data_IF_654921931301
#
_entry.id   IF_654921931301
#
_cell.length_a   1.000
_cell.length_b   1.000
_cell.length_c   1.000
_cell.angle_alpha   90.00
_cell.angle_beta   90.00
_cell.angle_gamma   90.00
#
_symmetry.space_group_name_H-M   'P 1'
#
loop_
_entity.id
_entity.type
_entity.pdbx_description
1 polymer ?
#
# COMPACT_ATOMS: atom_id res chain seq x y z
N UNK A 1 1.11 -21.25 0.71
CA UNK A 1 0.45 -20.07 1.33
C UNK A 1 0.20 -20.35 2.76
N UNK A 2 -0.23 -19.98 3.55
CA UNK A 2 -0.82 -20.57 5.02
C UNK A 2 -2.36 -20.17 5.08
N UNK A 3 -3.07 -20.65 5.95
CA UNK A 3 -4.72 -20.92 6.36
C UNK A 3 -4.57 -19.49 6.23
N UNK A 4 -3.82 -18.80 7.00
CA UNK A 4 -4.43 -17.35 7.72
C UNK A 4 -4.32 -16.43 6.92
N UNK A 5 -3.07 -16.62 6.06
CA UNK A 5 -2.95 -15.88 4.44
C UNK A 5 -4.34 -15.75 3.90
N UNK A 6 -4.88 -17.00 3.48
CA UNK A 6 -6.08 -16.95 2.89
C UNK A 6 -7.02 -16.60 2.91
N UNK A 7 -6.94 -16.87 4.58
CA UNK A 7 -8.47 -16.43 5.49
C UNK A 7 -8.33 -14.76 5.28
N UNK A 8 -7.20 -14.07 5.70
CA UNK A 8 -6.94 -12.50 5.30
C UNK A 8 -7.18 -12.28 4.20
N UNK A 9 -6.72 -13.16 2.59
CA UNK A 9 -7.02 -12.51 1.93
C UNK A 9 -8.60 -12.33 1.36
N UNK A 10 -9.21 -13.54 2.09
CA UNK A 10 -10.68 -13.34 1.74
C UNK A 10 -11.80 -12.38 2.31
N UNK A 11 -11.29 -12.06 3.89
CA UNK A 11 -11.64 -10.56 4.23
C UNK A 11 -11.09 -9.57 3.68
N UNK A 12 -10.10 -8.71 3.12
CA UNK A 12 -9.67 -8.17 2.40
C UNK A 12 -10.41 -7.86 1.25
N UNK A 13 -10.59 -9.07 0.63
CA UNK A 13 -11.46 -9.01 -0.44
C UNK A 13 -13.11 -8.51 -0.49
N UNK A 14 -13.46 -9.10 0.23
CA UNK A 14 -14.69 -9.26 1.47
C UNK A 14 -14.95 -7.16 1.60
N UNK A 15 -13.94 -6.73 2.44
CA UNK A 15 -14.31 -5.27 2.42
C UNK A 15 -14.03 -4.59 1.59
N UNK A 16 -13.19 -4.83 0.35
CA UNK A 16 -12.74 -3.97 -0.73
C UNK A 16 -14.41 -4.15 -1.78
N UNK A 17 -15.02 -5.09 -1.94
CA UNK A 17 -15.84 -5.76 -2.64
C UNK A 17 -17.30 -4.71 -1.90
N UNK A 18 -17.53 -4.55 -0.81
CA UNK A 18 -18.23 -3.99 0.29
C UNK A 18 -18.25 -2.19 -0.04
N UNK A 19 -16.75 -2.01 -0.22
CA UNK A 19 -16.58 -0.47 -0.33
C UNK A 19 -16.82 -0.32 -1.87
N UNK A 20 -16.60 -1.02 -2.60
CA UNK A 20 -16.67 -0.98 -3.80
C UNK A 20 -18.54 -0.87 -4.47
N UNK A 21 -18.97 -1.60 -4.05
CA UNK A 21 -20.69 -1.07 -3.82
C UNK A 21 -21.39 -0.34 -3.33
N UNK A 22 -20.46 0.41 -2.29
CA UNK A 22 -21.28 1.88 -1.57
C UNK A 22 -20.89 2.85 -2.64
N UNK A 23 -22.18 3.70 -3.01
CA UNK A 23 -22.57 4.56 -3.58
C UNK A 23 -21.91 5.70 -2.97
N UNK A 24 -22.21 5.74 -1.42
CA UNK A 24 -21.40 7.11 -0.93
C UNK A 24 -19.83 7.70 -0.65
N UNK A 25 -19.29 6.19 -1.43
CA UNK A 25 -17.68 6.61 -1.41
C UNK A 25 -16.77 6.34 -3.32
N UNK A 26 -17.76 6.52 -3.77
CA UNK A 26 -17.02 6.67 -5.37
C UNK A 26 -16.62 5.28 -5.69
N UNK A 27 -16.62 4.29 -5.42
CA UNK A 27 -16.92 3.07 -6.23
C UNK A 27 -15.05 2.86 -6.42
N UNK A 28 -14.33 3.23 -5.87
CA UNK A 28 -13.19 2.80 -5.98
C UNK A 28 -12.72 1.40 -5.67
N UNK A 29 -12.11 0.43 -6.73
CA UNK A 29 -12.35 -0.68 -6.34
C UNK A 29 -10.19 -0.77 -6.23
N UNK A 30 -10.53 -0.90 -4.73
CA UNK A 30 -9.20 -1.11 -3.80
C UNK A 30 -8.36 -2.15 -3.84
N UNK A 31 -9.03 -2.99 -4.43
CA UNK A 31 -8.10 -4.79 -4.63
C UNK A 31 -7.43 -4.37 -6.02
N UNK A 32 -8.42 -4.08 -6.84
CA UNK A 32 -7.68 -3.95 -8.36
C UNK A 32 -6.73 -3.50 -8.66
N UNK A 33 -7.34 -2.18 -8.67
CA UNK A 33 -6.37 -0.81 -8.88
C UNK A 33 -5.06 -0.52 -7.49
N UNK A 34 -5.20 -0.91 -6.45
CA UNK A 34 -3.84 -1.15 -5.38
C UNK A 34 -3.51 -2.26 -4.90
N UNK A 35 -4.72 -2.55 -4.06
CA UNK A 35 -3.81 -3.53 -2.98
C UNK A 35 -3.14 -4.93 -4.08
N UNK A 36 -4.21 -5.46 -4.56
CA UNK A 36 -3.16 -6.77 -5.75
C UNK A 36 -2.12 -6.41 -5.66
N UNK A 37 -1.89 -5.27 -6.60
CA UNK A 37 -0.70 -4.78 -7.17
C UNK A 37 0.54 -4.28 -5.80
N UNK A 38 0.25 -4.30 -5.02
CA UNK A 38 1.34 -4.10 -3.59
C UNK A 38 1.52 -5.17 -2.89
N UNK A 39 0.31 -6.37 -3.08
CA UNK A 39 1.09 -7.97 -2.96
C UNK A 39 1.90 -8.40 -4.01
N UNK A 40 2.12 -7.81 -4.65
CA UNK A 40 2.55 -8.80 -5.97
C UNK A 40 3.86 -8.17 -5.82
N UNK A 41 4.04 -7.56 -5.98
CA UNK A 41 5.45 -6.49 -5.38
C UNK A 41 5.99 -6.81 -4.31
N UNK A 42 5.41 -6.83 -3.25
CA UNK A 42 5.62 -7.19 -1.80
C UNK A 42 6.60 -8.64 -2.33
N UNK A 43 5.64 -9.50 -2.02
CA UNK A 43 5.97 -10.99 -2.49
C UNK A 43 7.35 -11.17 -3.20
N UNK A 44 7.14 -10.52 -4.73
CA UNK A 44 8.62 -10.74 -5.46
C UNK A 44 9.85 -9.86 -5.22
N UNK A 45 9.28 -9.06 -4.04
CA UNK A 45 10.91 -7.95 -3.42
C UNK A 45 11.24 -8.65 -2.28
N UNK A 46 10.77 -9.95 -1.53
CA UNK A 46 10.39 -10.92 -0.28
C UNK A 46 11.32 -11.60 -0.86
N UNK A 47 11.33 -12.30 -1.78
CA UNK A 47 11.86 -13.71 -2.51
C UNK A 47 13.33 -12.56 -2.77
N UNK A 48 13.29 -11.95 -3.60
CA UNK A 48 14.48 -11.00 -3.82
C UNK A 48 15.63 -10.72 -3.07
N UNK A 49 14.87 -10.44 -1.82
CA UNK A 49 15.37 -9.47 -0.46
C UNK A 49 15.99 -10.76 0.42
N UNK A 50 15.29 -11.68 0.48
CA UNK A 50 15.35 -12.53 1.68
C UNK A 50 14.37 -12.37 2.70
N UNK A 51 13.15 -11.53 2.52
CA UNK A 51 12.68 -11.56 3.41
C UNK A 51 11.38 -12.66 4.09
N UNK A 52 11.15 -12.41 4.89
CA UNK A 52 10.01 -14.06 4.86
C UNK A 52 8.55 -13.14 4.78
N UNK A 53 8.59 -14.16 3.05
CA UNK A 53 7.30 -14.20 2.30
C UNK A 53 5.98 -13.94 3.26
N UNK A 54 5.75 -14.94 4.37
CA UNK A 54 4.13 -14.69 4.68
C UNK A 54 4.06 -13.20 5.32
N UNK A 55 4.99 -12.79 6.26
CA UNK A 55 5.04 -11.44 7.13
C UNK A 55 4.57 -10.64 6.04
N UNK A 56 5.37 -10.70 4.69
CA UNK A 56 5.49 -9.41 3.65
C UNK A 56 3.93 -9.70 3.02
N UNK A 57 3.37 -10.37 2.84
CA UNK A 57 2.22 -10.92 2.15
C UNK A 57 1.03 -10.39 2.89
N UNK A 58 1.29 -10.83 4.24
CA UNK A 58 0.20 -10.31 5.48
C UNK A 58 0.44 -8.96 5.50
N UNK A 59 1.43 -8.41 5.85
CA UNK A 59 1.64 -7.11 5.54
C UNK A 59 1.06 -6.34 4.87
N UNK A 60 1.56 -6.28 3.43
CA UNK A 60 1.04 -6.28 2.03
C UNK A 60 -0.81 -6.08 2.04
N UNK A 61 -1.25 -7.34 2.08
CA UNK A 61 -2.70 -7.54 2.70
C UNK A 61 -3.42 -6.43 3.19
N UNK A 62 -3.02 -6.26 4.35
CA UNK A 62 -3.41 -5.88 5.21
C UNK A 62 -3.14 -3.60 5.47
N UNK A 63 -2.05 -3.29 4.86
CA UNK A 63 -1.13 -2.10 5.21
C UNK A 63 -2.33 -1.31 4.75
N UNK A 64 -3.85 -0.98 4.43
CA UNK A 64 -4.33 0.01 3.97
C UNK A 64 -5.76 -0.46 4.32
N UNK A 65 -5.84 -1.76 4.96
CA UNK A 65 -7.75 -2.50 5.32
C UNK A 65 -8.21 -1.83 5.50
N UNK A 66 -7.60 -0.43 6.54
CA UNK A 66 -9.14 0.51 7.42
C UNK A 66 -9.80 1.49 5.76
N UNK A 67 -9.04 1.80 4.62
CA UNK A 67 -9.39 2.35 3.72
C UNK A 67 -10.77 1.84 3.36
N UNK A 68 -10.70 0.37 2.43
CA UNK A 68 -11.83 -0.17 2.37
C UNK A 68 -13.06 -0.18 3.37
N UNK A 69 -12.57 -0.75 4.42
CA UNK A 69 -13.27 -0.31 5.97
C UNK A 69 -14.12 0.34 5.98
N UNK A 70 -13.69 1.58 5.48
CA UNK A 70 -14.17 2.79 6.29
C UNK A 70 -13.96 3.23 7.62
N UNK A 71 -12.96 2.65 7.93
CA UNK A 71 -12.59 2.76 9.31
C UNK A 71 -11.82 3.47 9.76
N UNK A 72 -11.60 4.63 10.54
CA UNK A 72 -10.76 5.94 10.94
C UNK A 72 -10.47 6.95 9.91
N UNK A 73 -10.09 7.98 10.24
CA UNK A 73 -9.43 8.89 9.92
C UNK A 73 -8.10 8.51 8.28
N UNK A 74 -8.63 8.57 7.47
CA UNK A 74 -7.45 8.52 5.59
C UNK A 74 -6.24 8.69 6.12
N UNK A 75 -5.86 10.49 6.65
CA UNK A 75 -4.63 10.52 7.18
C UNK A 75 -3.75 10.03 8.03
N UNK A 76 -4.50 9.23 8.63
CA UNK A 76 -3.75 8.22 10.00
C UNK A 76 -4.27 6.31 9.38
N UNK A 77 -4.60 6.65 8.05
CA UNK A 77 -5.09 4.83 8.04
C UNK A 77 -4.17 4.02 8.36
N UNK A 78 -2.46 4.27 8.36
CA UNK A 78 -1.54 3.07 9.16
C UNK A 78 -1.64 2.53 10.53
N UNK A 79 -2.40 3.71 11.31
CA UNK A 79 -2.66 3.72 12.39
C UNK A 79 -3.91 2.55 12.62
N UNK A 80 -4.84 3.28 12.45
CA UNK A 80 -5.73 2.15 11.87
C UNK A 80 -5.95 0.72 11.16
N UNK A 81 -5.21 0.59 10.48
CA UNK A 81 -4.88 -0.39 9.38
C UNK A 81 -3.95 -1.40 10.55
N UNK A 82 -2.90 -0.76 11.68
CA UNK A 82 -2.60 -1.88 12.24
C UNK A 82 -3.35 -2.09 13.47
N UNK A 83 -4.12 -1.25 13.99
CA UNK A 83 -5.29 -1.74 15.29
C UNK A 83 -5.91 -2.97 14.22
N UNK A 84 -6.80 -2.79 13.16
CA UNK A 84 -7.50 -3.57 12.75
C UNK A 84 -6.19 -5.53 12.11
N UNK A 85 -5.29 -4.98 12.17
CA UNK A 85 -4.30 -6.00 11.72
C UNK A 85 -4.01 -7.11 12.83
N UNK A 86 -3.92 -6.16 14.16
CA UNK A 86 -3.79 -6.62 15.53
C UNK A 86 -5.12 -7.47 15.40
N UNK A 87 -6.10 -7.20 15.85
CA UNK A 87 -7.38 -7.89 15.82
C UNK A 87 -7.84 -9.22 15.16
N UNK A 88 -7.64 -8.52 13.70
CA UNK A 88 -7.72 -9.87 12.77
C UNK A 88 -6.97 -11.05 13.16
N UNK A 89 -5.74 -10.89 13.36
CA UNK A 89 -4.66 -11.82 13.58
C UNK A 89 -4.43 -12.17 14.54
N UNK A 90 -5.13 -11.55 15.61
CA UNK A 90 -5.48 -12.33 16.98
C UNK A 90 -6.62 -13.57 16.89
N UNK A 91 -7.41 -12.67 15.77
CA UNK A 91 -8.69 -14.05 15.83
C UNK A 91 -8.48 -14.97 15.06
N UNK A 92 -7.35 -14.75 14.39
CA UNK A 92 -6.73 -16.43 14.01
C UNK A 92 -5.92 -16.63 14.38
N UNK A 93 -5.50 -16.70 15.59
CA UNK A 93 -4.60 -17.19 16.15
C UNK A 93 -3.45 -17.15 15.93
N UNK A 94 -3.00 -16.12 15.66
CA UNK A 94 -1.34 -16.10 14.58
C UNK A 94 -0.88 -15.61 15.25
N UNK A 95 0.68 -16.18 15.74
CA UNK A 95 1.74 -16.60 16.50
C UNK A 95 1.89 -14.66 17.02
N UNK A 96 2.23 -14.42 17.81
CA UNK A 96 1.78 -13.19 18.18
C UNK A 96 3.66 -12.55 18.21
N UNK A 97 4.45 -13.36 17.80
CA UNK A 97 5.79 -12.80 17.45
C UNK A 97 6.04 -12.75 16.01
N UNK A 98 5.34 -13.12 15.54
CA UNK A 98 5.10 -13.00 13.87
C UNK A 98 4.04 -11.92 13.75
N UNK A 99 2.45 -11.74 14.28
CA UNK A 99 1.79 -10.45 14.29
C UNK A 99 2.48 -9.44 14.77
N UNK A 100 3.95 -9.15 15.23
CA UNK A 100 3.90 -7.86 15.89
C UNK A 100 4.43 -7.25 14.48
N UNK A 101 5.55 -8.34 13.79
CA UNK A 101 6.57 -7.99 12.38
C UNK A 101 5.31 -7.96 11.61
N UNK A 102 4.33 -8.43 11.31
CA UNK A 102 3.25 -7.91 10.34
C UNK A 102 2.70 -6.29 10.53
N UNK A 103 2.58 -6.36 11.95
CA UNK A 103 1.72 -4.74 12.33
C UNK A 103 3.19 -3.79 12.15
N UNK A 104 4.43 -3.96 12.51
CA UNK A 104 5.27 -3.38 11.84
C UNK A 104 4.86 -3.08 10.57
N UNK A 105 5.07 -3.72 10.03
CA UNK A 105 5.38 -3.74 8.02
C UNK A 105 3.91 -2.73 7.86
N UNK A 106 3.02 -2.82 8.66
CA UNK A 106 1.41 -1.65 8.60
C UNK A 106 1.71 -0.77 8.84
N UNK A 107 2.30 -0.24 9.94
CA UNK A 107 2.27 0.90 10.45
C UNK A 107 3.91 1.49 9.73
N UNK A 108 5.15 1.21 9.22
CA UNK A 108 5.65 1.88 8.64
C UNK A 108 5.78 2.00 7.40
N UNK A 109 4.70 1.34 6.44
CA UNK A 109 4.27 1.66 5.65
C UNK A 109 4.63 2.78 4.79
N UNK A 110 4.07 3.71 5.16
CA UNK A 110 3.72 5.09 4.47
C UNK A 110 5.64 5.71 4.39
N UNK A 111 5.66 6.43 3.00
CA UNK A 111 7.34 6.73 2.80
C UNK A 111 7.66 8.01 4.17
N UNK A 112 6.69 8.33 4.65
CA UNK A 112 7.42 9.45 5.99
C UNK A 112 7.93 8.54 7.25
N UNK A 113 7.46 7.32 7.51
CA UNK A 113 7.79 6.66 8.26
C UNK A 113 9.38 5.67 8.13
N UNK A 114 10.18 6.00 6.78
CA UNK A 114 10.96 5.62 6.33
C UNK A 114 12.15 5.39 7.61
N UNK A 115 12.45 6.09 8.43
CA UNK A 115 13.14 6.19 9.59
C UNK A 115 12.80 5.41 10.37
N UNK A 116 11.60 4.69 10.68
CA UNK A 116 11.12 3.88 12.04
C UNK A 116 11.27 2.02 11.14
N UNK A 117 11.66 1.99 10.24
CA UNK A 117 11.51 0.72 9.15
C UNK A 117 13.21 0.22 10.33
N UNK A 118 12.77 -1.23 10.71
CA UNK A 118 13.77 -2.11 11.66
C UNK A 118 14.54 -3.26 10.16
N UNK A 119 13.75 -3.39 9.59
CA UNK A 119 13.40 -4.98 9.21
C UNK A 119 13.16 -4.82 7.58
N UNK A 120 13.75 -6.08 6.67
CA UNK A 120 13.69 -6.24 4.93
C UNK A 120 12.46 -6.45 4.85
N UNK A 121 11.47 -7.22 5.88
CA UNK A 121 10.09 -7.44 5.03
C UNK A 121 9.24 -5.48 5.68
N UNK A 122 9.32 -4.77 6.89
CA UNK A 122 9.10 -3.56 6.11
C UNK A 122 9.08 -2.68 5.38
N UNK A 123 10.73 -2.66 4.92
CA UNK A 123 10.87 -2.31 3.31
C UNK A 123 10.07 -2.85 2.10
N UNK A 124 9.89 -4.25 2.17
CA UNK A 124 9.67 -4.51 1.28
C UNK A 124 8.69 -4.19 0.99
N UNK A 125 7.37 -4.13 2.09
CA UNK A 125 6.01 -4.13 1.99
C UNK A 125 5.76 -2.26 1.61
N UNK A 126 6.75 -1.20 1.95
CA UNK A 126 6.98 -0.01 1.96
C UNK A 126 7.18 0.41 0.45
N UNK A 127 8.46 -0.75 -0.25
CA UNK A 127 8.64 -0.05 -1.05
C UNK A 127 7.72 -0.63 -2.65
N UNK A 128 6.64 -1.58 -2.18
CA UNK A 128 5.54 -2.52 -2.83
C UNK A 128 4.79 -1.36 -3.30
N UNK A 129 4.34 -0.73 -2.27
CA UNK A 129 2.93 0.21 -2.07
C UNK A 129 3.87 1.18 -2.88
N UNK A 130 4.96 2.05 -3.03
CA UNK A 130 5.28 3.09 -3.77
C UNK A 130 5.68 2.15 -5.18
N UNK A 131 5.81 1.05 -5.44
CA UNK A 131 5.90 0.37 -6.82
C UNK A 131 4.63 0.40 -7.53
N UNK A 132 3.12 0.47 -6.60
CA UNK A 132 1.81 0.05 -7.19
C UNK A 132 1.69 1.42 -7.50
N UNK A 133 1.92 2.46 -6.58
CA UNK A 133 1.37 4.07 -7.36
C UNK A 133 2.33 4.18 -9.42
N UNK A 134 3.43 3.42 -9.20
CA UNK A 134 3.78 3.57 -10.67
C UNK A 134 3.67 2.86 -11.38
N UNK A 135 2.85 1.89 -11.34
CA UNK A 135 2.32 1.10 -11.98
C UNK A 135 0.86 1.60 -12.29
N UNK A 136 -0.18 2.23 -11.14
CA UNK A 136 -1.47 2.23 -11.36
C UNK A 136 -1.73 4.09 -11.41
N UNK A 137 -1.20 4.73 -12.07
CA UNK A 137 -0.77 6.30 -12.09
C UNK A 137 -2.22 6.60 -12.20
N UNK A 138 -3.18 5.72 -13.33
CA UNK A 138 -4.59 6.63 -13.51
C UNK A 138 -5.56 6.93 -12.32
N UNK A 139 -5.17 5.93 -11.57
CA UNK A 139 -5.71 5.96 -9.71
C UNK A 139 -5.48 7.09 -9.32
N UNK A 140 -4.38 7.41 -8.74
CA UNK A 140 -3.71 8.83 -8.37
C UNK A 140 -4.34 10.10 -9.33
N UNK A 141 -4.87 9.76 -10.30
CA UNK A 141 -5.64 11.06 -11.11
C UNK A 141 -7.40 10.66 -10.75
N UNK A 142 -7.45 9.71 -10.74
CA UNK A 142 -8.69 9.88 -10.04
C UNK A 142 -9.27 10.09 -8.94
N UNK A 143 -8.55 9.66 -7.92
CA UNK A 143 -8.25 10.56 -6.56
C UNK A 143 -8.11 12.11 -6.18
N UNK A 144 -7.58 12.39 -6.62
CA UNK A 144 -7.00 13.79 -6.38
C UNK A 144 -8.15 14.87 -7.15
N UNK A 145 -8.65 14.37 -9.11
CA UNK A 145 -9.76 15.15 -9.09
C UNK A 145 -11.67 14.79 -8.80
N UNK A 146 -11.57 12.87 -8.79
CA UNK A 146 -12.50 12.74 -8.08
C UNK A 146 -13.61 12.55 -7.11
N UNK A 147 -12.28 12.21 -6.08
CA UNK A 147 -12.70 12.09 -4.76
C UNK A 147 -12.22 13.27 -3.50
N UNK A 148 -10.83 13.94 -4.26
CA UNK A 148 -11.01 15.09 -3.28
C UNK A 148 -10.62 16.89 -4.44
N UNK A 149 -11.73 16.66 -5.08
CA UNK A 149 -12.20 17.54 -6.15
C UNK A 149 -11.10 18.66 -6.07
N UNK A 150 -9.80 18.13 -6.50
CA UNK A 150 -8.94 19.25 -6.90
C UNK A 150 -9.08 19.66 -8.25
N UNK A 151 -8.31 21.10 -8.50
CA UNK A 151 -8.89 21.44 -9.93
C UNK A 151 -7.32 20.89 -10.60
N UNK A 152 -7.24 21.16 -11.86
CA UNK A 152 -6.45 20.16 -12.73
C UNK A 152 -5.03 20.44 -12.58
N UNK A 153 -4.12 21.89 -12.43
CA UNK A 153 -2.92 22.48 -11.82
C UNK A 153 -2.81 21.69 -10.57
N UNK A 154 -3.75 21.23 -9.78
CA UNK A 154 -3.79 21.78 -8.14
C UNK A 154 -3.13 19.39 -8.45
N UNK A 155 -4.07 19.24 -8.79
CA UNK A 155 -4.58 17.28 -8.96
C UNK A 155 -3.20 16.80 -9.61
N UNK A 156 -2.30 17.76 -10.72
CA UNK A 156 -1.07 17.60 -11.37
C UNK A 156 -0.33 17.61 -10.51
N UNK A 157 0.00 18.56 -9.99
CA UNK A 157 1.28 19.15 -8.54
C UNK A 157 0.67 17.89 -8.00
N UNK A 158 -0.34 17.64 -7.05
CA UNK A 158 -0.39 16.83 -6.03
C UNK A 158 -0.06 15.03 -6.48
N UNK A 159 -0.56 15.01 -7.65
CA UNK A 159 0.40 13.34 -8.38
C UNK A 159 1.64 13.20 -8.57
N UNK A 160 2.06 14.33 -8.95
CA UNK A 160 3.76 14.74 -8.75
C UNK A 160 4.35 14.39 -8.14
N UNK A 161 4.14 15.63 -6.78
CA UNK A 161 4.84 15.81 -5.40
C UNK A 161 4.09 13.76 -4.85
N UNK A 162 3.20 13.64 -4.90
CA UNK A 162 3.20 11.76 -4.08
C UNK A 162 4.11 10.90 -5.16
N UNK A 163 4.25 10.80 -6.88
CA UNK A 163 5.38 10.17 -7.06
C UNK A 163 6.82 10.01 -6.86
N UNK A 164 6.80 11.56 -6.45
CA UNK A 164 8.10 12.06 -6.10
C UNK A 164 8.86 12.01 -4.76
N UNK A 165 7.45 11.40 -3.85
CA UNK A 165 7.69 11.20 -2.76
C UNK A 165 7.51 9.91 -2.23
N UNK A 166 6.87 9.10 -3.41
CA UNK A 166 7.28 7.85 -3.16
C UNK A 166 8.84 7.07 -3.76
N UNK A 167 9.10 7.78 -4.61
CA UNK A 167 10.53 7.71 -5.09
C UNK A 167 11.59 8.10 -4.23
N UNK A 168 11.73 9.01 -3.67
CA UNK A 168 12.44 9.19 -2.66
C UNK A 168 12.40 8.35 -1.25
N UNK A 169 11.33 7.39 -0.97
CA UNK A 169 10.88 6.94 -0.01
C UNK A 169 11.47 4.99 -0.16
N UNK A 170 11.73 4.96 -1.28
CA UNK A 170 12.38 3.68 -1.81
C UNK A 170 13.93 3.58 -1.05
N UNK A 171 14.01 1.97 -0.75
CA UNK A 171 15.29 1.48 -0.47
C UNK A 171 16.54 1.46 -1.77
N UNK A 172 17.47 2.15 -1.40
CA UNK A 172 18.28 2.03 -2.82
C UNK A 172 18.27 1.44 -3.31
N UNK A 173 18.21 -0.26 -3.74
CA UNK A 173 18.46 -1.39 -3.94
C UNK A 173 16.95 -1.13 -5.08
N UNK A 174 15.61 -0.79 -4.32
CA UNK A 174 14.87 -0.59 -5.42
C UNK A 174 14.42 0.73 -6.10
N UNK A 175 15.00 1.63 -5.66
CA UNK A 175 15.27 2.89 -6.61
C UNK A 175 16.10 2.51 -7.73
N UNK A 176 17.32 1.90 -7.75
CA UNK A 176 18.20 1.45 -8.43
C UNK A 176 17.40 0.66 -9.81
N UNK A 177 16.29 0.00 -9.79
CA UNK A 177 15.62 -0.67 -10.53
C UNK A 177 14.61 -0.37 -10.67
N UNK A 178 14.17 0.80 -10.32
CA UNK A 178 13.22 1.60 -11.50
C UNK A 178 13.21 3.39 -11.45
N UNK A 179 14.01 3.88 -11.47
CA UNK A 179 15.31 4.70 -12.10
C UNK A 179 14.39 5.18 -13.37
N UNK A 180 14.71 4.68 -14.46
CA UNK A 180 14.14 4.73 -15.54
C UNK A 180 12.84 4.90 -15.51
N UNK A 181 12.21 4.05 -15.16
CA UNK A 181 10.60 3.87 -15.28
C UNK A 181 10.03 5.44 -14.82
N UNK A 182 10.90 5.43 -13.36
CA UNK A 182 10.40 6.92 -12.27
C UNK A 182 10.70 8.23 -13.41
N UNK A 183 11.60 8.11 -13.95
CA UNK A 183 12.28 9.26 -15.16
C UNK A 183 11.23 9.33 -16.18
N UNK A 184 11.00 8.18 -16.58
CA UNK A 184 10.08 7.89 -18.35
C UNK A 184 8.82 8.65 -17.26
N UNK A 185 8.13 8.41 -16.35
CA UNK A 185 7.06 8.70 -15.64
C UNK A 185 6.51 10.20 -15.59
N UNK A 186 8.17 11.12 -15.18
CA UNK A 186 7.80 12.30 -14.69
C UNK A 186 7.96 13.07 -16.21
N UNK A 187 8.84 12.64 -16.85
CA UNK A 187 9.23 12.90 -18.21
C UNK A 187 7.63 12.83 -19.37
N UNK A 188 7.16 12.32 -19.10
CA UNK A 188 6.05 11.89 -20.09
C UNK A 188 4.28 12.72 -19.16
N UNK A 189 4.35 12.80 -18.09
CA UNK A 189 3.12 13.25 -17.41
C UNK A 189 3.48 14.57 -16.85
N UNK A 190 4.30 14.95 -16.70
CA UNK A 190 4.45 16.42 -15.91
C UNK A 190 5.59 17.48 -16.71
N UNK A 191 5.25 17.62 -18.34
CA UNK A 191 5.89 18.80 -18.92
C UNK A 191 5.06 20.02 -18.81
N UNK A 192 6.29 21.30 -18.79
CA UNK A 192 5.74 22.39 -18.52
C UNK A 192 4.75 22.98 -19.76
#
# INVERSE_FOLDING_TARGET
MSEVTDKIRDIVLDKCEQHKQNAKYGYYDYWNDHIKRVVWHAVDLANQYGADAEIVELGALLHDISMPAEYGERSEHHIYSTEMAETLLAALNYPGDKAERVKKCVFNHPGRNQHLRETIEETCVSDADALAHFDRIPSLFSLVYGVLGMGLKEGRENVKNRLQGDYRGLSDRTKKKVREKFEMILEALFVD
#
